data_IF_098139038420
#
_entry.id   IF_098139038420
#
_cell.length_a   1.000
_cell.length_b   1.000
_cell.length_c   1.000
_cell.angle_alpha   90.00
_cell.angle_beta   90.00
_cell.angle_gamma   90.00
#
_symmetry.space_group_name_H-M   'P 1'
#
loop_
_entity.id
_entity.type
_entity.pdbx_description
1 polymer ?
#
# COMPACT_ATOMS: atom_id res chain seq x y z
N UNK A 1 -29.51 33.77 -36.74
CA UNK A 1 -29.17 32.47 -36.37
C UNK A 1 -27.79 31.69 -37.54
N UNK A 2 -26.97 31.78 -37.12
CA UNK A 2 -25.79 31.06 -37.45
C UNK A 2 -25.36 30.38 -36.76
N UNK A 3 -25.83 29.10 -37.63
CA UNK A 3 -25.90 27.78 -36.90
C UNK A 3 -24.62 27.13 -37.17
N UNK A 4 -23.69 26.89 -36.48
CA UNK A 4 -21.69 26.53 -37.04
C UNK A 4 -22.28 25.19 -37.15
N UNK A 5 -21.65 24.88 -38.13
CA UNK A 5 -21.67 23.29 -38.89
C UNK A 5 -20.58 22.68 -38.18
N UNK A 6 -20.42 21.41 -37.57
CA UNK A 6 -19.12 21.16 -36.95
C UNK A 6 -18.31 20.39 -38.07
N UNK A 7 -17.03 20.52 -37.83
CA UNK A 7 -16.08 20.62 -38.84
C UNK A 7 -15.84 19.47 -39.31
N UNK A 8 -15.96 18.73 -40.24
CA UNK A 8 -16.13 17.49 -41.09
C UNK A 8 -14.13 16.70 -41.08
N UNK A 9 -13.58 17.44 -40.47
CA UNK A 9 -12.09 16.95 -40.03
C UNK A 9 -11.76 17.35 -39.02
N UNK A 10 -10.63 16.06 -38.58
CA UNK A 10 -10.19 16.22 -37.08
C UNK A 10 -9.12 17.25 -37.88
N UNK A 11 -8.37 18.59 -36.23
CA UNK A 11 -7.46 19.31 -36.39
C UNK A 11 -6.26 18.72 -36.39
N UNK A 12 -5.71 18.90 -37.44
CA UNK A 12 -4.33 18.54 -37.50
C UNK A 12 -2.64 18.68 -36.26
N UNK A 13 -3.42 18.78 -35.27
CA UNK A 13 -2.65 19.07 -34.39
C UNK A 13 -3.33 17.53 -33.12
N UNK A 14 -4.38 17.02 -33.57
CA UNK A 14 -4.70 15.76 -32.70
C UNK A 14 -4.29 14.47 -34.01
N UNK A 15 -2.84 14.29 -33.56
CA UNK A 15 -2.36 12.24 -34.14
C UNK A 15 -3.34 11.67 -33.65
N UNK A 16 -3.53 10.97 -34.48
CA UNK A 16 -4.14 9.78 -34.00
C UNK A 16 -3.56 9.05 -33.23
N UNK A 17 -4.02 8.35 -32.05
CA UNK A 17 -3.43 7.07 -31.37
C UNK A 17 -3.48 6.25 -31.95
N UNK A 18 -4.07 5.71 -32.89
CA UNK A 18 -3.74 4.47 -33.85
C UNK A 18 -2.16 4.95 -34.14
N UNK A 19 -1.45 5.61 -34.17
CA UNK A 19 -0.11 5.78 -34.89
C UNK A 19 0.52 5.78 -33.83
N UNK A 20 0.55 5.82 -32.65
CA UNK A 20 1.53 5.33 -30.91
C UNK A 20 0.85 4.30 -30.34
N UNK A 21 0.41 3.47 -31.15
CA UNK A 21 -0.70 2.68 -30.29
C UNK A 21 -0.28 1.26 -30.58
N UNK A 22 0.45 -0.22 -30.30
CA UNK A 22 0.45 -1.33 -30.81
C UNK A 22 -0.62 -2.18 -30.63
N UNK A 23 -0.60 -3.20 -31.27
CA UNK A 23 -1.58 -4.34 -31.21
C UNK A 23 -1.16 -5.22 -30.05
N UNK A 24 -1.83 -6.00 -29.16
CA UNK A 24 -1.86 -6.15 -28.05
C UNK A 24 -1.87 -7.75 -28.76
N UNK A 25 -0.33 -8.19 -28.08
CA UNK A 25 -0.38 -9.55 -28.15
C UNK A 25 -1.07 -11.03 -26.99
N UNK A 26 -1.96 -10.05 -26.44
CA UNK A 26 -2.53 -11.54 -25.22
C UNK A 26 -4.00 -10.86 -25.32
N UNK A 27 -4.69 -11.10 -24.29
CA UNK A 27 -6.05 -10.33 -23.88
C UNK A 27 -5.66 -9.40 -23.33
N UNK A 28 -6.82 -8.28 -23.33
CA UNK A 28 -6.72 -6.99 -22.82
C UNK A 28 -6.36 -6.73 -21.32
N UNK A 29 -6.83 -7.80 -20.60
CA UNK A 29 -6.88 -8.35 -19.10
C UNK A 29 -5.53 -7.97 -18.78
N UNK A 30 -5.05 -9.22 -19.40
CA UNK A 30 -3.71 -9.51 -19.14
C UNK A 30 -2.15 -8.75 -19.28
N UNK A 31 -2.61 -8.21 -20.63
CA UNK A 31 -1.52 -7.06 -21.24
C UNK A 31 -2.05 -6.21 -20.38
N UNK A 32 -2.95 -5.51 -19.64
CA UNK A 32 -3.19 -4.70 -18.68
C UNK A 32 -2.26 -4.69 -17.32
N UNK A 33 -2.49 -5.99 -16.71
CA UNK A 33 -2.35 -6.67 -15.65
C UNK A 33 -0.73 -6.41 -15.76
N UNK A 34 0.11 -7.19 -16.86
CA UNK A 34 1.47 -7.09 -17.09
C UNK A 34 1.78 -5.96 -17.35
N UNK A 35 1.50 -4.64 -17.89
CA UNK A 35 2.22 -3.63 -18.01
C UNK A 35 2.03 -2.64 -16.29
N UNK A 36 0.56 -3.08 -15.90
CA UNK A 36 0.73 -2.53 -14.39
C UNK A 36 1.70 -3.03 -13.51
N UNK A 37 2.10 -4.24 -13.72
CA UNK A 37 2.85 -4.76 -13.06
C UNK A 37 4.54 -4.34 -13.81
N UNK A 38 4.70 -4.00 -14.74
CA UNK A 38 6.32 -3.51 -15.48
C UNK A 38 6.60 -2.00 -14.51
N UNK A 39 4.73 -1.22 -14.57
CA UNK A 39 5.44 -0.34 -13.99
C UNK A 39 5.83 0.05 -12.73
N UNK A 40 5.16 -0.44 -11.87
CA UNK A 40 5.21 -1.07 -10.70
C UNK A 40 6.59 -1.46 -10.49
N UNK A 41 7.21 -2.33 -11.16
CA UNK A 41 8.82 -3.21 -10.68
C UNK A 41 10.12 -2.15 -10.98
N UNK A 42 10.02 -1.04 -12.16
CA UNK A 42 11.11 -0.63 -12.47
C UNK A 42 11.57 0.45 -11.41
N UNK A 43 11.44 0.61 -10.15
CA UNK A 43 11.99 1.73 -8.97
C UNK A 43 12.97 0.76 -8.14
N UNK A 44 12.99 -0.69 -7.61
CA UNK A 44 13.40 -0.98 -6.82
C UNK A 44 13.55 -2.48 -6.47
N UNK A 45 12.85 -3.29 -7.57
CA UNK A 45 13.38 -4.42 -7.72
C UNK A 45 13.15 -5.65 -6.89
N UNK A 46 12.52 -5.32 -5.75
CA UNK A 46 11.71 -6.33 -4.47
C UNK A 46 10.60 -5.68 -4.03
N UNK A 47 9.50 -6.47 -4.05
CA UNK A 47 8.63 -5.92 -4.07
C UNK A 47 7.91 -7.23 -3.19
N UNK A 48 7.18 -6.17 -1.64
CA UNK A 48 7.02 -6.90 -0.24
C UNK A 48 5.40 -7.26 -0.95
N UNK A 49 4.75 -6.82 -1.70
CA UNK A 49 3.28 -7.74 -2.07
C UNK A 49 2.88 -7.27 -3.46
N UNK A 50 2.86 -8.88 -3.94
CA UNK A 50 2.29 -8.72 -5.33
C UNK A 50 1.06 -8.15 -5.63
N UNK A 51 1.06 -7.49 -6.60
CA UNK A 51 -0.21 -6.29 -7.39
C UNK A 51 -1.25 -7.32 -7.65
N UNK A 52 -2.47 -7.49 -6.92
CA UNK A 52 -3.53 -8.36 -7.51
C UNK A 52 -4.59 -7.33 -7.15
N UNK A 53 -6.14 -7.58 -7.99
CA UNK A 53 -7.13 -7.12 -8.37
C UNK A 53 -8.17 -7.29 -7.25
N UNK A 54 -8.13 -7.35 -5.94
CA UNK A 54 -8.20 -7.91 -4.75
C UNK A 54 -8.02 -6.98 -3.95
N UNK A 55 -8.66 -7.23 -3.10
CA UNK A 55 -8.47 -6.66 -1.28
C UNK A 55 -7.42 -7.90 -0.75
N UNK A 56 -6.01 -7.36 0.37
CA UNK A 56 -5.27 -8.18 0.65
C UNK A 56 -6.14 -9.45 1.83
N UNK A 57 -5.80 -10.01 2.20
CA UNK A 57 -5.68 -10.32 3.38
C UNK A 57 -6.54 -10.26 4.62
N UNK A 58 -7.45 -10.59 5.33
CA UNK A 58 -8.05 -9.44 6.85
C UNK A 58 -8.97 -8.26 6.30
N UNK A 59 -9.46 -8.19 5.15
CA UNK A 59 -10.19 -7.25 4.65
C UNK A 59 -11.55 -7.14 5.59
N UNK A 60 -11.95 -8.62 5.72
CA UNK A 60 -12.86 -8.68 7.00
C UNK A 60 -12.70 -8.31 7.97
N UNK A 61 -11.74 -7.47 8.53
CA UNK A 61 -11.51 -7.06 9.97
C UNK A 61 -12.60 -5.75 10.26
N UNK A 62 -12.53 -5.08 11.22
CA UNK A 62 -13.32 -4.19 12.07
C UNK A 62 -12.23 -2.92 11.23
N UNK A 63 -12.50 -1.84 10.74
CA UNK A 63 -12.02 -0.87 10.19
C UNK A 63 -10.69 -0.47 10.96
N UNK A 64 -10.51 -0.18 12.14
CA UNK A 64 -9.70 0.45 12.94
C UNK A 64 -8.28 -0.93 12.62
N UNK A 65 -8.74 -1.89 12.88
CA UNK A 65 -7.74 -3.32 13.10
C UNK A 65 -7.58 -3.78 12.20
N UNK A 66 -7.95 -3.52 10.88
CA UNK A 66 -7.44 -3.82 9.16
C UNK A 66 -6.79 -2.91 8.89
N UNK A 67 -6.64 -1.18 9.39
CA UNK A 67 -6.50 0.19 9.02
C UNK A 67 -4.82 -0.49 9.69
N UNK A 68 -4.85 -0.74 11.31
CA UNK A 68 -3.45 -0.50 11.65
C UNK A 68 -2.58 -1.83 10.93
N UNK A 69 -3.46 -3.18 10.97
CA UNK A 69 -2.94 -4.27 10.06
C UNK A 69 -2.10 -3.59 8.65
N UNK A 70 -2.85 -2.91 8.00
CA UNK A 70 -2.01 -2.34 6.80
C UNK A 70 -0.94 -1.45 6.90
N UNK A 71 -1.01 -0.64 7.96
CA UNK A 71 -0.19 -0.01 8.50
C UNK A 71 1.05 -0.62 9.08
N UNK A 72 1.11 -2.07 9.47
CA UNK A 72 2.25 -2.71 10.12
C UNK A 72 2.95 -3.36 8.52
N UNK A 73 1.83 -3.69 7.71
CA UNK A 73 2.01 -4.39 6.34
C UNK A 73 2.89 -3.07 5.64
N UNK A 74 2.84 -2.36 5.47
CA UNK A 74 3.64 -1.17 4.83
C UNK A 74 4.71 -0.35 5.77
N UNK A 75 4.61 -0.23 7.09
CA UNK A 75 5.65 0.06 7.85
C UNK A 75 5.68 1.73 7.61
N UNK A 76 4.49 2.21 7.69
CA UNK A 76 4.14 3.70 7.55
C UNK A 76 3.20 4.02 8.90
N UNK A 77 2.96 3.28 9.74
CA UNK A 77 2.39 3.00 11.02
C UNK A 77 2.51 4.77 11.92
N UNK A 78 1.75 5.17 12.40
CA UNK A 78 2.40 6.60 13.43
C UNK A 78 3.08 5.71 14.78
N UNK A 79 4.05 5.16 14.49
CA UNK A 79 5.19 4.83 15.55
C UNK A 79 5.65 5.97 15.65
N UNK A 80 6.04 5.81 16.46
CA UNK A 80 6.75 7.55 17.56
C UNK A 80 8.44 7.79 16.48
N UNK A 81 9.07 7.26 15.95
CA UNK A 81 10.17 7.11 15.11
C UNK A 81 9.22 7.50 13.43
N UNK A 82 8.30 7.55 13.22
CA UNK A 82 7.81 7.87 11.97
C UNK A 82 7.24 9.09 12.06
N UNK A 83 6.41 9.20 13.39
CA UNK A 83 5.65 10.48 13.87
C UNK A 83 6.97 11.56 13.62
N UNK A 84 7.91 11.17 14.38
CA UNK A 84 9.40 11.80 14.63
C UNK A 84 9.79 12.64 12.58
N UNK A 85 9.79 11.37 12.43
CA UNK A 85 10.57 11.45 10.54
C UNK A 85 9.99 12.62 9.78
N UNK A 86 8.14 12.70 10.62
CA UNK A 86 6.93 13.58 9.74
C UNK A 86 6.87 14.60 10.51
N UNK A 87 7.61 14.71 11.49
CA UNK A 87 8.05 16.95 11.84
C UNK A 87 6.56 16.17 13.18
N UNK A 88 5.46 15.51 13.42
CA UNK A 88 4.28 15.48 14.08
C UNK A 88 4.99 15.09 15.52
N UNK A 89 6.34 14.34 15.56
CA UNK A 89 6.18 13.50 16.94
C UNK A 89 7.13 14.37 18.26
N UNK A 90 7.61 13.74 19.14
CA UNK A 90 8.08 14.30 20.11
C UNK A 90 10.03 13.77 20.29
N UNK A 91 10.32 14.18 21.03
CA UNK A 91 11.52 13.69 20.78
C UNK A 91 12.06 12.66 21.13
N UNK A 92 11.16 12.39 22.35
CA UNK A 92 11.09 10.37 22.98
C UNK A 92 10.96 9.89 21.88
N UNK A 93 11.23 8.82 21.09
CA UNK A 93 10.91 7.82 20.62
C UNK A 93 10.89 6.59 21.03
N UNK A 94 10.81 6.16 22.53
CA UNK A 94 10.84 5.17 23.35
C UNK A 94 9.41 4.52 23.00
N UNK A 95 9.49 3.00 23.33
CA UNK A 95 8.35 2.76 23.03
C UNK A 95 8.41 1.84 24.85
N UNK A 96 7.07 1.73 25.14
CA UNK A 96 6.20 1.32 26.78
C UNK A 96 7.04 0.26 27.08
N UNK A 97 8.19 -0.72 26.49
CA UNK A 97 9.20 -1.34 26.98
C UNK A 97 10.51 -0.95 27.36
N UNK A 98 10.74 0.52 26.91
CA UNK A 98 11.63 1.02 26.82
C UNK A 98 13.23 1.02 25.44
N UNK A 99 12.78 0.49 24.64
CA UNK A 99 13.38 0.49 23.21
C UNK A 99 12.89 1.08 22.37
N UNK A 100 13.70 1.84 21.12
CA UNK A 100 12.79 2.75 20.11
C UNK A 100 11.50 1.94 19.80
N UNK A 101 10.56 2.58 19.53
CA UNK A 101 9.35 2.57 18.66
C UNK A 101 9.62 2.75 17.22
N UNK A 102 10.31 1.54 16.65
CA UNK A 102 9.90 1.19 15.27
C UNK A 102 9.22 0.64 14.37
N UNK A 103 8.41 -0.12 13.26
CA UNK A 103 7.72 -0.78 12.75
C UNK A 103 8.19 -2.21 12.96
N UNK A 104 9.25 -2.18 12.99
CA UNK A 104 10.22 -3.68 12.83
C UNK A 104 9.87 -3.97 14.94
N UNK A 105 9.88 -3.26 15.30
CA UNK A 105 9.97 -3.43 16.79
C UNK A 105 8.41 -3.52 17.35
N UNK A 106 7.30 -3.11 16.76
CA UNK A 106 6.45 -3.93 17.45
C UNK A 106 5.80 -4.92 16.78
N UNK A 107 6.73 -5.74 15.77
CA UNK A 107 6.27 -7.06 15.68
C UNK A 107 7.04 -8.14 17.14
N UNK A 108 7.59 -7.87 17.85
CA UNK A 108 8.65 -8.35 18.21
C UNK A 108 9.09 -7.75 19.74
N UNK A 109 7.44 -6.45 20.21
CA UNK A 109 7.50 -6.15 21.35
C UNK A 109 7.33 -6.65 22.29
N UNK A 110 7.89 -6.69 23.95
CA UNK A 110 7.93 -7.91 24.61
C UNK A 110 6.67 -7.70 25.45
N UNK A 111 6.08 -6.30 25.14
CA UNK A 111 4.72 -5.53 26.24
C UNK A 111 3.58 -6.08 24.89
N UNK A 112 3.79 -6.12 23.61
CA UNK A 112 2.67 -6.78 22.68
C UNK A 112 2.27 -8.54 22.87
N UNK A 113 1.34 -8.71 22.10
CA UNK A 113 1.29 -9.62 22.02
C UNK A 113 2.35 -10.90 21.62
N UNK A 114 2.36 -12.29 21.59
CA UNK A 114 3.56 -13.56 20.74
C UNK A 114 4.11 -12.20 19.55
N UNK A 115 5.32 -12.87 19.22
CA UNK A 115 6.08 -12.12 18.13
C UNK A 115 5.60 -12.28 17.22
N UNK A 116 5.41 -11.45 16.15
CA UNK A 116 4.91 -11.22 14.75
C UNK A 116 5.85 -11.38 13.30
N UNK A 117 5.68 -12.03 12.61
CA UNK A 117 6.65 -11.50 11.37
C UNK A 117 5.80 -10.76 10.43
N UNK A 118 6.63 -10.16 9.37
CA UNK A 118 6.37 -9.24 8.24
C UNK A 118 5.59 -10.75 7.64
N UNK A 119 5.79 -11.97 7.33
CA UNK A 119 5.06 -12.43 6.74
C UNK A 119 3.66 -12.59 6.92
N UNK A 120 3.47 -13.15 8.53
CA UNK A 120 2.30 -13.08 9.33
C UNK A 120 1.33 -12.02 9.18
N UNK A 121 2.09 -11.25 8.54
CA UNK A 121 1.25 -9.95 8.28
C UNK A 121 0.49 -9.78 7.13
N UNK A 122 1.31 -10.66 6.03
CA UNK A 122 0.59 -11.03 5.16
C UNK A 122 -0.46 -11.79 4.48
N UNK A 123 -0.58 -12.60 5.60
CA UNK A 123 -1.45 -13.66 5.20
C UNK A 123 -2.86 -13.57 6.19
N UNK A 124 -2.38 -12.39 7.18
CA UNK A 124 -3.34 -12.23 8.00
C UNK A 124 -3.56 -13.11 9.08
N UNK A 125 -2.53 -13.62 9.67
CA UNK A 125 -3.17 -14.97 10.42
C UNK A 125 -3.63 -14.69 11.63
N UNK A 126 -3.80 -15.56 12.81
CA UNK A 126 -4.23 -14.89 14.18
C UNK A 126 -3.28 -14.02 15.25
N UNK A 127 -1.54 -14.43 14.49
CA UNK A 127 -0.96 -13.72 15.12
C UNK A 127 -0.85 -12.48 14.77
N UNK A 128 -0.71 -11.75 13.43
CA UNK A 128 -1.11 -10.70 13.04
C UNK A 128 -2.40 -9.83 13.13
N UNK A 129 -3.46 -10.68 13.57
CA UNK A 129 -4.89 -10.13 13.98
C UNK A 129 -4.68 -9.65 15.48
N UNK A 130 -3.99 -10.25 16.23
CA UNK A 130 -3.81 -10.33 17.74
C UNK A 130 -2.49 -8.58 17.56
N UNK A 131 -1.66 -8.62 16.86
CA UNK A 131 -0.75 -8.10 17.02
C UNK A 131 -1.58 -6.60 16.52
N UNK A 132 -2.15 -6.27 15.82
CA UNK A 132 -2.95 -5.30 14.95
C UNK A 132 -4.05 -5.15 15.96
N UNK A 133 -4.65 -5.55 16.45
CA UNK A 133 -5.87 -5.36 17.81
C UNK A 133 -5.26 -4.54 19.12
N UNK A 134 -3.98 -5.48 19.52
CA UNK A 134 -2.85 -4.50 20.71
C UNK A 134 -2.52 -3.03 20.00
N UNK A 135 -2.13 -2.72 19.04
CA UNK A 135 -1.45 -1.43 18.97
C UNK A 135 -2.68 -0.73 17.76
N UNK A 136 -3.60 -1.12 17.75
CA UNK A 136 -5.00 -0.43 17.44
C UNK A 136 -5.69 0.45 18.36
N UNK A 137 -5.13 -0.38 20.14
CA UNK A 137 -5.65 0.60 21.27
C UNK A 137 -4.64 1.63 21.74
N UNK A 138 -3.12 1.09 21.37
CA UNK A 138 -2.03 2.10 20.86
C UNK A 138 -2.58 3.65 20.23
N UNK A 139 -3.24 3.77 19.05
CA UNK A 139 -3.40 4.18 18.04
C UNK A 139 -1.86 4.83 17.27
N UNK A 140 -1.09 3.67 17.20
CA UNK A 140 -0.59 3.25 15.56
C UNK A 140 -1.38 3.35 14.52
#
# INVERSE_FOLDING_TARGET
MYGQNDPTSRLKSRKSFLKITEELTETPLLSRLNEWKKLITDTNGKRWLEPAERLPPGNNLDWPVWKTLNRLRVGVGRTKENMRKWGYGEQDITCICGQEQTTSHLLVCPRGPSPCTQEDLMISNKRAVNTAIYWTKEKI
#
